data_IF_202922255486
#
_entry.id   IF_202922255486
#
_cell.length_a   1.000
_cell.length_b   1.000
_cell.length_c   1.000
_cell.angle_alpha   90.00
_cell.angle_beta   90.00
_cell.angle_gamma   90.00
#
_symmetry.space_group_name_H-M   'P 1'
#
loop_
_entity.id
_entity.type
_entity.pdbx_description
1 polymer ?
#
# COMPACT_ATOMS: atom_id res chain seq x y z
N UNK A 1 -7.66 -9.86 19.95
CA UNK A 1 -8.45 -8.86 20.46
C UNK A 1 -8.24 -7.08 19.15
N UNK A 2 -9.09 -6.99 18.14
CA UNK A 2 -8.68 -5.92 17.50
C UNK A 2 -9.50 -4.99 18.25
N UNK A 3 -8.84 -3.34 18.06
CA UNK A 3 -9.10 -2.10 18.24
C UNK A 3 -10.50 -2.08 17.69
N UNK A 4 -11.77 -1.42 18.37
CA UNK A 4 -12.90 -0.80 17.79
C UNK A 4 -12.74 0.50 16.71
N UNK A 5 -11.66 0.95 17.86
CA UNK A 5 -10.70 2.34 16.58
C UNK A 5 -10.79 2.01 15.12
N UNK A 6 -11.12 2.92 14.45
CA UNK A 6 -10.58 3.00 12.75
C UNK A 6 -8.59 3.47 13.10
N UNK A 7 -7.96 2.08 12.03
CA UNK A 7 -6.58 2.73 11.86
C UNK A 7 -6.58 3.32 10.69
N UNK A 8 -5.80 4.35 10.35
CA UNK A 8 -5.26 4.85 9.30
C UNK A 8 -3.51 4.84 8.68
N UNK A 9 -3.76 3.79 7.91
CA UNK A 9 -2.56 3.24 7.17
C UNK A 9 -2.32 3.98 5.65
N UNK A 10 -1.09 4.71 5.93
CA UNK A 10 -0.22 5.09 5.10
C UNK A 10 1.18 4.80 5.10
N UNK A 11 1.62 5.24 3.61
CA UNK A 11 3.10 4.97 3.75
C UNK A 11 3.95 5.96 2.92
N UNK A 12 4.81 6.62 3.42
CA UNK A 12 5.46 7.98 3.33
C UNK A 12 6.09 8.15 2.03
N UNK A 13 5.89 8.74 1.10
CA UNK A 13 6.62 9.24 -0.41
C UNK A 13 5.98 8.30 -1.33
N UNK A 14 5.14 7.06 -0.46
CA UNK A 14 4.31 6.15 -1.24
C UNK A 14 2.98 6.53 -1.85
N UNK A 15 2.57 6.33 -2.68
CA UNK A 15 1.38 6.03 -3.31
C UNK A 15 0.71 4.32 -3.25
N UNK A 16 -0.33 4.06 -2.54
CA UNK A 16 -1.05 2.82 -2.76
C UNK A 16 -2.50 2.91 -3.99
N UNK A 17 -2.30 1.83 -4.75
CA UNK A 17 -3.59 1.65 -5.42
C UNK A 17 -4.45 0.25 -4.73
N UNK A 18 -5.16 0.18 -3.95
CA UNK A 18 -6.51 -0.87 -3.67
C UNK A 18 -7.14 -1.74 -4.35
N UNK A 19 -6.78 -2.80 -5.19
CA UNK A 19 -7.62 -3.50 -5.73
C UNK A 19 -8.77 -4.90 -5.21
N UNK A 20 -8.60 -5.08 -3.55
CA UNK A 20 -9.23 -5.50 -3.17
C UNK A 20 -10.09 -5.33 -1.54
N UNK A 21 -10.89 -5.35 -1.57
CA UNK A 21 -12.00 -5.02 -0.33
C UNK A 21 -12.92 -6.37 0.44
N UNK A 22 -12.28 -6.53 1.42
CA UNK A 22 -12.71 -8.34 2.24
C UNK A 22 -13.47 -9.06 1.17
N UNK A 23 -12.18 -9.63 0.78
CA UNK A 23 -12.25 -10.43 -0.44
C UNK A 23 -12.75 -10.57 -1.70
N UNK A 24 -13.17 -9.28 -2.12
CA UNK A 24 -14.20 -8.84 -3.40
C UNK A 24 -13.15 -7.93 -4.06
N UNK A 25 -12.93 -8.38 -5.23
CA UNK A 25 -12.18 -7.65 -6.48
C UNK A 25 -13.09 -6.60 -7.02
N UNK A 26 -12.41 -5.54 -7.27
CA UNK A 26 -12.83 -4.38 -7.72
C UNK A 26 -12.05 -3.76 -8.56
N UNK A 27 -12.43 -2.78 -9.26
CA UNK A 27 -11.72 -2.01 -10.32
C UNK A 27 -11.03 -0.90 -9.25
N UNK A 28 -9.17 -1.42 -9.85
CA UNK A 28 -8.57 -0.95 -8.83
C UNK A 28 -8.82 0.79 -8.50
N UNK A 29 -8.42 1.02 -7.05
CA UNK A 29 -8.64 2.60 -7.33
C UNK A 29 -7.39 3.60 -7.81
N UNK A 30 -7.60 4.73 -8.09
CA UNK A 30 -6.30 5.53 -8.23
C UNK A 30 -5.74 5.52 -7.15
N UNK A 31 -4.40 6.39 -7.60
CA UNK A 31 -3.29 6.25 -6.49
C UNK A 31 -3.69 7.42 -5.19
N UNK A 32 -3.76 6.70 -4.36
CA UNK A 32 -4.17 7.37 -3.15
C UNK A 32 -2.74 7.25 -2.12
N UNK A 33 -2.88 8.39 -1.30
CA UNK A 33 -1.71 8.46 -0.04
C UNK A 33 -1.99 7.75 1.16
N UNK A 34 -2.94 6.84 1.59
CA UNK A 34 -4.02 6.48 2.95
C UNK A 34 -5.10 5.38 2.88
N UNK A 35 -5.34 4.73 3.23
CA UNK A 35 -6.78 3.87 3.70
C UNK A 35 -6.83 4.05 5.52
N UNK A 36 -8.19 4.06 5.66
CA UNK A 36 -8.93 3.66 6.69
C UNK A 36 -9.24 2.27 6.58
N UNK A 37 -8.98 1.31 7.71
CA UNK A 37 -9.05 0.47 7.96
C UNK A 37 -9.96 -0.21 9.32
N UNK A 38 -11.37 -0.31 9.22
CA UNK A 38 -11.88 -0.69 10.43
C UNK A 38 -12.00 -2.09 10.89
N UNK A 39 -12.03 -2.39 12.07
CA UNK A 39 -12.03 -3.61 12.52
C UNK A 39 -12.79 -4.88 11.80
N UNK A 40 -12.31 -6.05 11.54
CA UNK A 40 -13.02 -7.29 10.98
C UNK A 40 -12.43 -6.82 9.42
N UNK A 41 -11.71 -5.38 8.94
CA UNK A 41 -11.81 -5.18 7.52
C UNK A 41 -10.68 -5.85 6.71
N UNK A 42 -10.44 -5.80 5.63
CA UNK A 42 -9.08 -6.44 4.74
C UNK A 42 -8.93 -5.50 3.22
N UNK A 43 -7.81 -5.30 3.05
CA UNK A 43 -7.83 -4.78 2.31
C UNK A 43 -6.24 -5.17 1.88
N UNK A 44 -6.29 -5.76 0.17
CA UNK A 44 -5.05 -5.99 -0.62
C UNK A 44 -4.44 -4.80 -1.64
N UNK A 45 -3.25 -4.04 -1.49
CA UNK A 45 -2.87 -2.93 -2.22
C UNK A 45 -1.38 -3.02 -2.83
N UNK A 46 -1.48 -2.22 -3.92
CA UNK A 46 -0.40 -2.45 -4.35
C UNK A 46 0.30 -0.84 -4.05
N UNK A 47 1.75 -0.89 -3.82
CA UNK A 47 2.61 0.07 -3.22
C UNK A 47 3.62 0.47 -4.37
N UNK A 48 3.97 1.24 -4.99
CA UNK A 48 5.03 1.16 -5.53
C UNK A 48 6.39 1.36 -4.77
N UNK A 49 7.17 1.15 -4.87
CA UNK A 49 8.58 0.92 -3.91
C UNK A 49 9.11 2.61 -4.93
N UNK A 50 9.79 3.59 -4.29
CA UNK A 50 10.90 4.36 -5.06
C UNK A 50 11.67 3.59 -6.41
N UNK A 51 12.21 3.85 -7.19
CA UNK A 51 12.71 3.40 -8.35
C UNK A 51 14.85 3.69 -7.44
N UNK A 52 15.07 3.13 -6.50
CA UNK A 52 16.53 2.97 -6.03
C UNK A 52 17.29 3.22 -7.62
N UNK A 53 17.21 3.53 -8.22
CA UNK A 53 18.88 4.04 -8.95
C UNK A 53 19.96 3.84 -8.67
N UNK A 54 20.27 2.11 -8.60
CA UNK A 54 21.37 1.44 -8.22
C UNK A 54 22.73 1.48 -9.54
N UNK A 55 22.70 2.42 -10.23
CA UNK A 55 23.21 2.39 -11.28
C UNK A 55 24.47 3.72 -10.73
N UNK A 56 24.75 3.35 -10.03
CA UNK A 56 26.10 4.31 -9.51
C UNK A 56 26.98 3.05 -8.46
N UNK A 57 26.77 2.25 -8.39
CA UNK A 57 27.94 1.26 -7.63
C UNK A 57 27.81 -0.31 -7.86
N UNK A 58 28.94 -0.73 -8.32
CA UNK A 58 29.57 -2.14 -8.60
C UNK A 58 30.43 -2.32 -9.45
N UNK A 59 31.36 -1.87 -8.92
CA UNK A 59 32.53 -2.12 -9.72
C UNK A 59 32.79 -3.62 -10.38
N UNK A 60 33.71 -3.69 -12.00
CA UNK A 60 33.84 -5.10 -12.48
C UNK A 60 34.05 -5.71 -11.74
N UNK A 61 33.80 -6.86 -11.71
CA UNK A 61 34.75 -7.81 -11.30
C UNK A 61 35.27 -8.55 -12.55
#
# INVERSE_FOLDING_TARGET
>A
MATLVPIVFSADDRKIQVVVADSKYFQPTELINSITINADQRYDFLAQAPKFSSANQIGSF
#
